data_IF_590216946304
#
_entry.id   IF_590216946304
#
_cell.length_a   1.000
_cell.length_b   1.000
_cell.length_c   1.000
_cell.angle_alpha   90.00
_cell.angle_beta   90.00
_cell.angle_gamma   90.00
#
_symmetry.space_group_name_H-M   'P 1'
#
loop_
_entity.id
_entity.type
_entity.pdbx_description
1 polymer ?
#
# COMPACT_ATOMS: atom_id res chain seq x y z
N UNK A 1 -56.97 -46.08 25.11
CA UNK A 1 -57.70 -47.13 24.05
C UNK A 1 -58.37 -45.51 22.63
N UNK A 2 -58.04 -46.19 21.94
CA UNK A 2 -58.57 -45.04 20.72
C UNK A 2 -57.43 -43.82 20.01
N UNK A 3 -56.74 -43.85 19.13
CA UNK A 3 -55.84 -43.82 18.34
C UNK A 3 -56.83 -43.30 17.00
N UNK A 4 -57.16 -42.19 16.50
CA UNK A 4 -57.50 -41.58 15.46
C UNK A 4 -56.74 -40.57 14.83
N UNK A 5 -56.19 -40.59 13.77
CA UNK A 5 -55.42 -39.19 13.14
C UNK A 5 -56.73 -38.46 12.48
N UNK A 6 -55.87 -37.14 11.72
CA UNK A 6 -56.18 -36.50 10.62
C UNK A 6 -56.35 -34.93 11.19
N UNK A 7 -56.17 -34.09 10.14
CA UNK A 7 -54.60 -33.95 9.35
C UNK A 7 -54.34 -32.44 9.20
N UNK A 8 -53.10 -32.54 8.76
CA UNK A 8 -51.84 -31.29 8.35
C UNK A 8 -53.01 -29.69 8.31
N UNK A 9 -52.38 -29.02 8.19
CA UNK A 9 -52.43 -27.20 8.41
C UNK A 9 -51.34 -26.71 7.43
N UNK A 10 -51.19 -26.58 6.37
CA UNK A 10 -50.13 -25.55 6.14
C UNK A 10 -50.06 -24.31 5.78
N UNK A 11 -48.71 -23.67 6.47
CA UNK A 11 -48.10 -22.59 5.73
C UNK A 11 -48.64 -21.17 5.64
N UNK A 12 -48.62 -19.65 6.58
CA UNK A 12 -47.34 -19.33 5.93
C UNK A 12 -47.74 -18.42 4.73
N UNK A 13 -48.28 -17.33 5.05
CA UNK A 13 -47.68 -15.57 4.84
C UNK A 13 -47.60 -15.72 3.27
N UNK A 14 -48.42 -15.17 2.48
CA UNK A 14 -48.84 -13.82 2.43
C UNK A 14 -47.58 -13.18 1.29
N UNK A 15 -47.32 -13.76 -0.17
CA UNK A 15 -48.16 -12.59 -1.24
C UNK A 15 -46.78 -11.20 -1.28
N UNK A 16 -46.18 -11.00 -2.38
CA UNK A 16 -46.16 -10.19 -2.99
C UNK A 16 -44.96 -10.31 -3.83
N UNK A 17 -45.14 -10.79 -5.02
CA UNK A 17 -44.39 -10.84 -6.30
C UNK A 17 -45.18 -9.77 -7.35
N UNK A 18 -44.11 -8.82 -7.68
CA UNK A 18 -44.47 -7.82 -8.73
C UNK A 18 -43.41 -8.65 -9.79
N UNK A 19 -43.51 -8.44 -11.06
CA UNK A 19 -42.35 -8.72 -11.97
C UNK A 19 -42.93 -7.73 -12.97
N UNK A 20 -41.64 -6.72 -13.78
CA UNK A 20 -41.42 -6.29 -14.66
C UNK A 20 -40.04 -5.53 -14.69
N UNK A 21 -38.62 -5.93 -15.64
CA UNK A 21 -38.63 -6.09 -16.95
C UNK A 21 -37.15 -6.12 -17.57
N UNK A 22 -36.75 -6.77 -18.51
CA UNK A 22 -34.95 -7.19 -18.61
C UNK A 22 -34.29 -5.71 -18.44
N UNK A 23 -33.26 -5.17 -17.84
CA UNK A 23 -32.13 -4.37 -18.17
C UNK A 23 -31.71 -4.29 -19.50
N UNK A 24 -31.58 -3.41 -20.00
CA UNK A 24 -30.90 -2.79 -21.34
C UNK A 24 -29.76 -3.16 -21.49
N UNK A 25 -28.51 -3.79 -22.15
CA UNK A 25 -26.93 -3.97 -21.82
C UNK A 25 -26.37 -2.33 -21.64
N UNK A 26 -26.15 -1.60 -20.47
CA UNK A 26 -25.42 -0.44 -20.49
C UNK A 26 -24.77 -0.52 -21.46
N UNK A 27 -24.26 0.42 -22.40
CA UNK A 27 -23.58 1.19 -22.84
C UNK A 27 -21.65 1.22 -22.31
N UNK A 28 -20.88 0.49 -22.71
CA UNK A 28 -19.65 0.50 -22.18
C UNK A 28 -18.78 1.94 -22.21
N UNK A 29 -18.71 2.41 -20.69
CA UNK A 29 -18.00 3.88 -20.66
C UNK A 29 -17.16 4.04 -21.52
N UNK A 30 -16.53 5.50 -22.23
CA UNK A 30 -15.87 6.00 -22.46
C UNK A 30 -14.40 6.15 -21.39
N UNK A 31 -13.32 6.01 -21.95
CA UNK A 31 -11.75 6.34 -20.95
C UNK A 31 -12.38 7.61 -20.45
N UNK A 32 -12.05 6.95 -19.43
CA UNK A 32 -11.64 8.09 -18.33
C UNK A 32 -10.86 8.70 -18.27
N UNK A 33 -10.59 10.61 -18.40
CA UNK A 33 -9.26 10.64 -17.88
C UNK A 33 -8.44 9.80 -16.38
N UNK A 34 -7.53 10.34 -16.12
CA UNK A 34 -6.74 9.37 -15.06
C UNK A 34 -7.30 10.84 -14.03
N UNK A 35 -7.65 10.06 -12.59
CA UNK A 35 -7.55 10.79 -11.43
C UNK A 35 -7.00 11.20 -11.20
N UNK A 36 -7.02 12.46 -9.67
CA UNK A 36 -6.09 13.04 -9.81
C UNK A 36 -4.79 12.30 -8.68
N UNK A 37 -6.07 11.39 -8.23
CA UNK A 37 -4.79 10.06 -7.23
C UNK A 37 -4.04 9.16 -8.23
N UNK A 38 -4.41 8.58 -9.14
CA UNK A 38 -3.86 7.77 -10.20
C UNK A 38 -2.50 8.90 -10.82
N UNK A 39 -2.60 10.03 -11.02
CA UNK A 39 -1.49 10.61 -11.48
C UNK A 39 -0.45 10.89 -10.30
N UNK A 40 -1.00 11.01 -9.09
CA UNK A 40 -0.06 11.10 -7.91
C UNK A 40 0.41 9.55 -7.60
N UNK A 41 0.02 8.46 -7.67
CA UNK A 41 0.70 7.57 -7.89
C UNK A 41 1.59 7.19 -8.65
N UNK A 42 1.25 7.62 -9.93
CA UNK A 42 2.00 7.76 -11.39
C UNK A 42 3.41 8.27 -10.60
N UNK A 43 3.31 9.35 -10.16
CA UNK A 43 3.97 10.76 -9.76
C UNK A 43 5.41 9.59 -8.71
N UNK A 44 4.97 9.01 -7.89
CA UNK A 44 5.42 7.98 -6.45
C UNK A 44 5.67 7.07 -7.34
N UNK A 45 5.11 6.36 -8.23
CA UNK A 45 6.19 5.37 -8.60
C UNK A 45 7.43 5.53 -9.63
N UNK A 46 7.67 6.45 -10.07
CA UNK A 46 8.20 6.97 -10.77
C UNK A 46 10.00 7.49 -9.38
N UNK A 47 9.29 7.79 -8.60
CA UNK A 47 10.71 8.13 -7.51
C UNK A 47 10.68 7.01 -6.70
N UNK A 48 9.80 6.07 -6.87
CA UNK A 48 10.67 4.88 -6.14
C UNK A 48 11.36 3.99 -6.90
N UNK A 49 10.74 3.94 -8.19
CA UNK A 49 11.54 3.28 -9.20
C UNK A 49 12.90 3.85 -9.41
N UNK A 50 13.02 5.57 -9.38
CA UNK A 50 13.83 6.33 -9.59
C UNK A 50 15.32 5.71 -8.23
N UNK A 51 14.84 5.68 -7.11
CA UNK A 51 15.23 5.33 -5.89
C UNK A 51 15.39 4.21 -5.77
N UNK A 52 15.05 3.05 -6.03
CA UNK A 52 15.48 1.26 -6.89
C UNK A 52 16.76 1.18 -7.40
N UNK A 53 16.53 2.05 -8.49
CA UNK A 53 17.56 2.29 -9.49
C UNK A 53 18.82 2.34 -8.90
N UNK A 54 19.04 3.56 -8.29
CA UNK A 54 20.16 4.32 -7.70
C UNK A 54 20.74 3.39 -6.34
N UNK A 55 20.19 2.27 -5.99
CA UNK A 55 20.64 1.70 -4.69
C UNK A 55 20.65 0.19 -4.94
N UNK A 56 20.32 -0.31 -5.99
CA UNK A 56 20.58 -1.35 -6.28
C UNK A 56 19.16 -2.49 -6.35
N UNK A 57 18.06 -1.95 -6.21
CA UNK A 57 17.01 -2.48 -5.65
C UNK A 57 15.94 -1.67 -4.65
N UNK A 58 14.91 -1.80 -4.25
CA UNK A 58 14.34 -1.42 -2.97
C UNK A 58 13.18 -2.61 -2.91
N UNK A 59 13.02 -2.30 -1.08
CA UNK A 59 11.97 -2.77 -0.38
C UNK A 59 11.24 -1.97 0.36
N UNK A 60 10.30 -1.71 0.73
CA UNK A 60 9.61 -0.95 1.38
C UNK A 60 8.22 -1.09 2.10
N UNK A 61 7.58 -0.19 2.74
CA UNK A 61 6.32 -0.07 3.77
C UNK A 61 5.77 0.75 4.09
N UNK A 62 4.82 0.37 4.19
CA UNK A 62 3.50 1.47 4.30
C UNK A 62 2.82 1.37 5.35
N UNK A 63 3.00 2.44 6.24
CA UNK A 63 2.38 3.19 7.07
C UNK A 63 1.37 4.15 7.02
N UNK A 64 0.23 3.82 7.71
CA UNK A 64 -0.74 5.43 8.06
C UNK A 64 0.13 6.06 8.99
N UNK A 65 -0.17 7.57 8.35
CA UNK A 65 -0.14 8.12 9.62
C UNK A 65 -1.16 9.77 9.53
N UNK A 66 -1.09 10.09 10.49
CA UNK A 66 -2.13 11.37 10.71
C UNK A 66 -2.51 11.94 9.58
N UNK A 67 -4.09 11.89 9.37
CA UNK A 67 -4.92 12.81 8.38
C UNK A 67 -5.15 11.88 7.28
N UNK A 68 -5.20 10.45 7.43
CA UNK A 68 -5.13 10.51 6.39
C UNK A 68 -4.12 9.60 5.13
N UNK A 69 -3.09 10.27 5.74
CA UNK A 69 -1.87 10.05 4.35
C UNK A 69 -1.37 9.17 5.25
N UNK A 70 -0.08 8.39 3.98
CA UNK A 70 0.67 6.92 4.09
C UNK A 70 1.90 7.59 3.65
N UNK A 71 2.72 7.31 4.57
CA UNK A 71 4.18 7.07 4.66
C UNK A 71 4.73 5.78 4.08
N UNK A 72 4.98 5.95 2.77
CA UNK A 72 6.00 5.01 1.95
C UNK A 72 7.54 4.53 2.46
N UNK A 73 8.03 3.98 3.50
CA UNK A 73 9.55 3.89 3.52
C UNK A 73 10.22 3.13 2.63
N UNK A 74 11.21 3.61 2.43
CA UNK A 74 11.95 2.62 1.15
C UNK A 74 13.18 2.68 1.94
N UNK A 75 13.78 1.16 1.46
CA UNK A 75 15.42 0.63 1.51
C UNK A 75 15.88 0.05 0.88
N UNK A 76 16.90 0.64 -0.37
CA UNK A 76 17.57 0.00 -0.82
C UNK A 76 18.50 -0.89 -0.67
N UNK A 77 18.68 -1.76 -1.37
CA UNK A 77 20.08 -2.93 -1.67
C UNK A 77 21.52 -2.72 -0.65
N UNK A 78 21.59 -1.06 -1.10
CA UNK A 78 23.12 -0.75 -0.14
C UNK A 78 22.76 -0.09 1.59
N UNK A 79 21.49 -0.14 1.80
CA UNK A 79 21.01 0.06 2.89
C UNK A 79 20.61 1.53 3.07
N UNK A 80 20.79 2.39 1.69
CA UNK A 80 20.48 4.15 1.92
C UNK A 80 18.61 3.72 2.18
N UNK A 81 18.22 4.74 3.11
CA UNK A 81 16.67 4.89 3.02
C UNK A 81 16.15 6.49 2.67
N UNK A 82 14.95 6.10 2.20
CA UNK A 82 13.85 7.11 2.12
C UNK A 82 12.69 7.14 2.72
N UNK A 83 11.80 8.40 2.79
CA UNK A 83 10.60 8.31 3.13
C UNK A 83 9.61 9.03 1.87
N UNK A 84 8.60 8.43 1.21
CA UNK A 84 7.79 9.20 0.39
C UNK A 84 6.21 9.40 1.35
N UNK A 85 5.74 10.47 0.83
CA UNK A 85 4.01 10.34 1.64
C UNK A 85 3.20 10.75 0.63
N UNK A 86 1.89 9.75 0.40
CA UNK A 86 1.23 9.65 -0.03
C UNK A 86 -0.22 10.04 0.82
N UNK A 87 -1.30 10.80 -0.12
CA UNK A 87 -2.50 10.97 0.12
C UNK A 87 -3.97 10.66 0.93
N UNK A 88 -3.14 9.17 0.67
CA UNK A 88 -4.39 8.44 0.57
C UNK A 88 -3.55 6.80 0.83
N UNK A 89 -4.16 5.87 1.14
CA UNK A 89 -3.91 4.49 1.54
C UNK A 89 -3.57 3.62 -0.14
N UNK A 90 -4.64 4.26 -1.01
CA UNK A 90 -5.09 3.89 -2.37
C UNK A 90 -4.00 4.33 -2.94
N UNK A 91 -3.18 5.46 -3.30
CA UNK A 91 -2.42 6.09 -4.01
C UNK A 91 -1.12 6.23 -3.53
N UNK A 92 -0.57 5.22 -2.11
CA UNK A 92 0.26 4.91 -1.81
C UNK A 92 0.43 3.14 -2.16
N UNK A 93 -0.63 2.49 -2.49
CA UNK A 93 -0.68 0.91 -2.98
C UNK A 93 -0.33 0.88 -4.31
N UNK A 94 -0.93 1.93 -4.97
CA UNK A 94 -1.38 1.49 -6.52
C UNK A 94 0.28 2.35 -6.77
N UNK A 95 1.05 3.22 -5.97
CA UNK A 95 2.27 3.66 -6.36
C UNK A 95 3.29 2.70 -6.22
N UNK A 96 2.97 1.46 -5.21
CA UNK A 96 3.86 0.43 -4.96
C UNK A 96 3.99 -0.57 -6.00
N UNK A 97 2.69 -0.75 -6.41
CA UNK A 97 2.79 -2.08 -7.36
C UNK A 97 2.85 -1.38 -8.68
N UNK A 98 2.50 0.09 -9.12
CA UNK A 98 3.34 0.47 -10.55
C UNK A 98 4.71 0.60 -10.70
N UNK A 99 5.45 0.47 -9.22
CA UNK A 99 7.01 0.05 -9.07
C UNK A 99 7.46 -1.27 -8.77
N UNK A 100 6.61 -2.02 -8.76
CA UNK A 100 7.26 -3.35 -8.36
C UNK A 100 7.59 -3.50 -7.27
N UNK A 101 7.06 -2.65 -6.19
CA UNK A 101 8.39 -2.77 -4.72
C UNK A 101 7.52 -3.61 -4.05
N UNK A 102 8.78 -4.55 -3.69
CA UNK A 102 8.69 -5.37 -2.59
C UNK A 102 8.19 -4.93 -1.07
N UNK A 103 6.96 -5.40 -0.94
CA UNK A 103 6.25 -4.72 0.43
C UNK A 103 6.01 -5.51 1.66
N UNK A 104 6.69 -4.71 2.69
CA UNK A 104 7.12 -5.85 4.02
C UNK A 104 5.26 -5.02 4.51
N UNK A 105 5.11 -5.85 5.54
CA UNK A 105 3.85 -5.28 6.70
C UNK A 105 4.45 -4.41 7.36
N UNK A 106 5.41 -5.05 8.17
CA UNK A 106 5.96 -3.58 9.41
C UNK A 106 6.97 -3.21 9.24
N UNK A 107 7.52 -2.42 9.40
CA UNK A 107 8.98 -1.94 9.67
C UNK A 107 10.24 -2.25 10.71
N UNK A 108 9.92 -3.43 10.54
CA UNK A 108 10.98 -4.44 11.34
C UNK A 108 12.40 -5.53 10.64
N UNK A 109 12.55 -6.18 11.54
CA UNK A 109 13.65 -7.32 11.55
C UNK A 109 14.15 -7.03 10.38
N UNK A 110 13.94 -7.70 9.11
CA UNK A 110 14.72 -8.03 8.01
C UNK A 110 14.67 -6.62 7.41
N UNK A 111 13.67 -5.45 7.27
CA UNK A 111 13.78 -4.49 6.24
C UNK A 111 14.40 -3.14 7.38
N UNK A 112 14.17 -3.40 8.61
CA UNK A 112 15.02 -2.53 9.50
C UNK A 112 16.37 -2.85 9.88
N UNK A 113 17.03 -4.21 9.39
CA UNK A 113 18.18 -4.74 9.33
C UNK A 113 18.89 -4.40 8.12
N UNK A 114 18.29 -3.90 6.56
CA UNK A 114 18.98 -3.92 6.14
C UNK A 114 19.57 -1.92 5.79
N UNK A 115 18.53 -1.17 6.65
CA UNK A 115 19.31 0.15 7.02
C UNK A 115 20.45 0.75 7.38
N UNK A 116 21.05 1.28 6.69
CA UNK A 116 22.79 1.82 7.22
C UNK A 116 22.09 3.50 7.66
N UNK A 117 22.76 3.54 8.94
CA UNK A 117 22.93 5.00 8.99
C UNK A 117 24.27 4.96 9.91
N UNK A 118 24.80 5.64 8.86
CA UNK A 118 26.32 5.89 8.95
C UNK A 118 26.97 6.82 10.35
N UNK A 119 28.12 7.24 10.34
CA UNK A 119 28.66 7.87 11.19
C UNK A 119 27.81 9.28 10.80
N UNK A 120 28.28 9.79 9.66
CA UNK A 120 27.74 11.06 9.39
C UNK A 120 26.07 11.46 9.31
N UNK A 121 25.93 10.25 9.13
CA UNK A 121 24.00 10.34 9.07
C UNK A 121 23.77 10.56 10.48
N UNK A 122 24.44 9.91 11.71
CA UNK A 122 24.55 9.90 13.18
C UNK A 122 24.97 11.81 13.09
N UNK A 123 25.82 11.97 13.23
CA UNK A 123 26.44 13.70 13.03
C UNK A 123 25.36 14.57 13.12
N UNK A 124 24.75 14.29 11.74
CA UNK A 124 23.60 15.22 11.27
C UNK A 124 22.18 15.23 12.14
N UNK A 125 22.46 13.95 12.86
CA UNK A 125 20.90 13.44 13.60
C UNK A 125 21.07 13.90 15.08
N UNK A 126 22.03 13.80 15.57
CA UNK A 126 22.83 14.43 16.67
C UNK A 126 23.02 15.44 16.95
N UNK A 127 22.83 16.50 15.88
CA UNK A 127 23.35 18.24 16.17
C UNK A 127 24.73 18.00 16.36
N UNK A 128 24.95 19.55 16.84
CA UNK A 128 26.39 19.75 16.72
C UNK A 128 27.27 19.05 18.11
N UNK A 129 26.66 18.21 18.35
CA UNK A 129 27.58 17.35 19.78
C UNK A 129 28.31 16.54 18.90
N UNK A 130 28.06 15.81 17.78
CA UNK A 130 28.86 14.51 16.98
C UNK A 130 29.40 14.43 15.49
N UNK A 131 30.23 16.00 15.69
CA UNK A 131 31.18 16.17 14.19
C UNK A 131 31.90 14.95 13.85
N UNK A 132 31.22 13.86 13.15
CA UNK A 132 31.98 12.67 12.50
C UNK A 132 32.20 12.46 10.75
N UNK A 133 33.46 12.04 10.58
CA UNK A 133 33.28 11.89 8.94
C UNK A 133 32.56 11.00 8.15
N UNK A 134 32.47 11.20 6.96
CA UNK A 134 31.12 10.44 5.98
C UNK A 134 31.16 9.07 5.61
N UNK A 135 29.98 8.30 5.71
CA UNK A 135 29.97 6.99 5.77
C UNK A 135 30.76 6.01 4.49
N UNK A 136 31.68 5.34 4.59
CA UNK A 136 32.15 4.73 3.58
C UNK A 136 31.22 3.62 2.86
N UNK A 137 31.55 3.33 1.50
CA UNK A 137 30.52 2.24 0.65
C UNK A 137 30.75 1.06 1.27
N UNK A 138 30.20 0.10 1.60
CA UNK A 138 29.76 -1.79 1.89
C UNK A 138 30.71 -1.92 1.39
N UNK A 139 31.54 -3.00 1.79
CA UNK A 139 32.34 -3.57 0.87
C UNK A 139 31.92 -4.68 0.13
N UNK A 140 32.48 -5.07 -1.01
CA UNK A 140 31.86 -5.97 -2.01
C UNK A 140 32.50 -7.02 -1.64
N UNK A 141 31.71 -8.09 -1.11
CA UNK A 141 32.12 -9.59 -0.87
C UNK A 141 31.71 -10.71 -2.08
#
# INVERSE_FOLDING_TARGET
>A
MADTTQPETPESGESAAQPSAPEAPAKPPKPAKPSKDEKRAERLARQITAFAGSHGGAEGQLAHIGRGAVRIALVGADGEWGVLVAPSQDSARRAAELAGLTLSDDFDGELAAKVRTGPYEWTRMAGIQLGGPGNPPAAAS
#
